data_IF_050789700466
#
_entry.id   IF_050789700466
#
_cell.length_a   1.000
_cell.length_b   1.000
_cell.length_c   1.000
_cell.angle_alpha   90.00
_cell.angle_beta   90.00
_cell.angle_gamma   90.00
#
_symmetry.space_group_name_H-M   'P 1'
#
loop_
_entity.id
_entity.type
_entity.pdbx_description
1 polymer ?
#
# COMPACT_ATOMS: atom_id res chain seq x y z
N UNK A 1 6.23 -26.69 5.68
CA UNK A 1 5.59 -25.57 5.71
C UNK A 1 5.44 -25.47 3.86
N UNK A 2 4.50 -25.44 3.12
CA UNK A 2 4.85 -25.44 1.45
C UNK A 2 4.32 -23.71 1.44
N UNK A 3 5.47 -23.79 0.17
CA UNK A 3 5.97 -22.00 0.45
C UNK A 3 4.35 -21.48 -0.72
N UNK A 4 3.50 -21.30 -0.19
CA UNK A 4 2.35 -20.29 -0.20
C UNK A 4 2.35 -19.27 -1.17
N UNK A 5 3.66 -18.95 -0.88
CA UNK A 5 3.79 -17.30 -2.41
C UNK A 5 4.32 -18.09 -3.28
N UNK A 6 5.01 -18.76 -3.49
CA UNK A 6 5.45 -19.68 -4.49
C UNK A 6 4.54 -20.32 -5.14
N UNK A 7 3.28 -20.93 -4.32
CA UNK A 7 2.18 -21.61 -5.65
C UNK A 7 1.40 -20.72 -5.98
N UNK A 8 0.92 -19.41 -5.73
CA UNK A 8 0.34 -18.62 -5.83
C UNK A 8 0.71 -17.90 -7.19
N UNK A 9 2.24 -17.83 -6.78
CA UNK A 9 3.13 -16.80 -8.51
C UNK A 9 2.89 -18.07 -9.71
N UNK A 10 3.10 -19.13 -9.52
CA UNK A 10 2.44 -20.06 -10.10
C UNK A 10 1.75 -20.64 -10.66
N UNK A 11 0.24 -20.10 -9.96
CA UNK A 11 -0.88 -20.44 -10.73
C UNK A 11 -0.80 -18.84 -11.34
N UNK A 12 -0.47 -17.84 -10.91
CA UNK A 12 -0.66 -15.96 -11.79
C UNK A 12 -0.11 -16.61 -12.96
N UNK A 13 1.31 -17.19 -13.22
CA UNK A 13 2.12 -17.19 -14.36
C UNK A 13 1.18 -18.43 -14.80
N UNK A 14 0.77 -18.96 -14.40
CA UNK A 14 -0.18 -19.84 -15.42
C UNK A 14 -1.41 -19.45 -15.88
N UNK A 15 -2.02 -18.59 -14.81
CA UNK A 15 -2.92 -18.23 -15.85
C UNK A 15 -2.85 -17.12 -16.71
N UNK A 16 -1.63 -16.55 -16.68
CA UNK A 16 -1.32 -15.42 -17.83
C UNK A 16 -0.91 -16.10 -18.81
N UNK A 17 -0.17 -17.24 -18.95
CA UNK A 17 0.06 -17.98 -20.22
C UNK A 17 -1.14 -18.18 -20.84
N UNK A 18 -2.15 -18.96 -19.87
CA UNK A 18 -3.60 -19.55 -20.38
C UNK A 18 -4.37 -18.38 -21.08
N UNK A 19 -4.28 -17.35 -20.59
CA UNK A 19 -4.61 -15.83 -20.99
C UNK A 19 -4.13 -15.79 -22.58
N UNK A 20 -2.70 -15.58 -22.45
CA UNK A 20 -1.66 -15.14 -23.79
C UNK A 20 -2.11 -15.82 -24.59
N UNK A 21 -1.80 -17.44 -24.36
CA UNK A 21 -2.68 -18.32 -25.73
C UNK A 21 -4.08 -18.43 -26.12
N UNK A 22 -4.91 -18.89 -24.87
CA UNK A 22 -6.19 -18.77 -24.77
C UNK A 22 -6.61 -17.54 -25.51
N UNK A 23 -6.54 -16.42 -25.67
CA UNK A 23 -6.82 -15.14 -26.26
C UNK A 23 -6.10 -15.42 -28.05
N UNK A 24 -5.41 -15.33 -28.04
CA UNK A 24 -5.07 -16.44 -29.35
C UNK A 24 -5.87 -17.15 -29.99
N UNK A 25 -6.20 -18.57 -29.13
CA UNK A 25 -6.37 -19.59 -30.08
C UNK A 25 -8.02 -19.28 -30.39
N UNK A 26 -9.21 -18.39 -29.27
CA UNK A 26 -9.96 -18.06 -29.36
C UNK A 26 -10.19 -17.27 -30.36
N UNK A 27 -9.89 -16.02 -30.57
CA UNK A 27 -9.41 -15.37 -31.84
C UNK A 27 -9.32 -16.17 -33.38
N UNK A 28 -8.42 -16.84 -33.46
CA UNK A 28 -8.14 -17.76 -34.11
C UNK A 28 -9.46 -19.07 -34.59
N UNK A 29 -9.87 -19.27 -33.47
CA UNK A 29 -11.46 -20.69 -34.12
C UNK A 29 -12.63 -19.56 -34.24
N UNK A 30 -12.75 -18.40 -33.76
CA UNK A 30 -13.76 -17.71 -33.25
C UNK A 30 -13.97 -16.33 -33.90
N UNK A 31 -13.16 -15.75 -35.03
CA UNK A 31 -13.70 -14.86 -35.38
C UNK A 31 -14.71 -14.01 -35.50
N UNK A 32 -15.40 -14.56 -34.98
CA UNK A 32 -16.82 -13.50 -34.69
C UNK A 32 -17.30 -13.22 -33.56
N UNK A 33 -16.46 -13.71 -32.07
CA UNK A 33 -16.54 -13.42 -30.90
C UNK A 33 -15.17 -12.01 -30.79
N UNK A 34 -15.53 -10.64 -30.23
CA UNK A 34 -14.75 -9.90 -30.06
C UNK A 34 -14.44 -9.79 -29.24
N UNK A 35 -12.93 -10.70 -29.11
CA UNK A 35 -11.67 -11.28 -27.95
C UNK A 35 -10.90 -10.70 -28.77
N UNK A 36 -9.78 -9.76 -28.17
CA UNK A 36 -8.64 -8.94 -28.64
C UNK A 36 -7.46 -10.23 -28.10
N UNK A 37 -6.97 -11.09 -29.41
CA UNK A 37 -5.80 -11.65 -29.22
C UNK A 37 -4.30 -11.17 -28.65
N UNK A 38 -3.38 -11.34 -27.78
CA UNK A 38 -2.52 -10.76 -26.89
C UNK A 38 -1.72 -11.10 -27.82
N UNK A 39 -1.15 -12.39 -28.64
CA UNK A 39 -0.03 -12.52 -29.69
C UNK A 39 -0.66 -11.94 -30.98
N UNK A 40 -1.57 -10.80 -31.08
CA UNK A 40 -1.36 -10.01 -32.33
C UNK A 40 -0.78 -9.04 -32.55
N UNK A 41 0.00 -7.97 -33.43
CA UNK A 41 0.47 -7.03 -33.58
C UNK A 41 0.24 -5.90 -32.23
N UNK A 42 -1.36 -5.91 -32.58
CA UNK A 42 -1.72 -4.75 -31.58
C UNK A 42 -1.65 -4.99 -30.32
N UNK A 43 -1.97 -6.57 -29.96
CA UNK A 43 -1.50 -7.22 -28.11
C UNK A 43 -0.77 -7.02 -27.61
N UNK A 44 0.96 -7.44 -28.92
CA UNK A 44 1.94 -7.50 -28.16
C UNK A 44 2.43 -6.03 -27.96
N UNK A 45 2.09 -4.79 -29.31
CA UNK A 45 2.64 -3.33 -28.74
C UNK A 45 2.02 -2.98 -27.36
N UNK A 46 0.57 -3.20 -26.92
CA UNK A 46 -0.13 -2.90 -26.00
C UNK A 46 0.44 -3.76 -24.50
N UNK A 47 1.01 -4.79 -24.72
CA UNK A 47 1.50 -5.67 -23.78
C UNK A 47 2.82 -4.66 -23.43
N UNK A 48 3.47 -4.93 -24.17
CA UNK A 48 4.72 -4.51 -23.81
C UNK A 48 4.88 -2.77 -23.19
N UNK A 49 3.92 -2.14 -24.23
CA UNK A 49 4.12 -0.69 -24.00
C UNK A 49 3.16 -0.02 -22.60
N UNK A 50 2.20 -0.78 -22.42
CA UNK A 50 1.63 -0.44 -21.37
C UNK A 50 1.54 -1.03 -19.88
N UNK A 51 2.86 -1.94 -20.09
CA UNK A 51 3.41 -2.78 -19.04
C UNK A 51 3.68 -1.81 -17.44
N UNK A 52 4.63 -0.59 -17.75
CA UNK A 52 4.78 0.14 -16.99
C UNK A 52 3.57 0.88 -16.24
N UNK A 53 2.70 1.40 -17.48
CA UNK A 53 1.30 2.08 -16.81
C UNK A 53 0.51 1.28 -16.23
N UNK A 54 0.53 0.20 -16.64
CA UNK A 54 -0.36 -0.89 -15.20
C UNK A 54 0.33 -1.06 -13.95
N UNK A 55 1.34 -0.63 -14.19
CA UNK A 55 2.17 -1.08 -12.49
C UNK A 55 2.17 0.34 -11.47
N UNK A 56 1.76 1.47 -12.62
CA UNK A 56 1.87 2.54 -11.49
C UNK A 56 0.25 3.07 -11.46
N UNK A 57 0.09 2.33 -10.25
CA UNK A 57 -1.14 2.45 -9.42
C UNK A 57 -1.18 2.83 -8.27
N UNK A 58 -2.08 3.51 -7.70
CA UNK A 58 -2.38 4.27 -6.47
C UNK A 58 -2.21 3.15 -5.50
N UNK A 59 -2.22 1.41 -5.99
CA UNK A 59 -2.35 0.48 -4.75
C UNK A 59 -0.97 0.11 -4.63
N UNK A 60 0.24 0.43 -6.04
CA UNK A 60 1.14 0.34 -5.42
C UNK A 60 2.20 0.75 -4.02
N UNK A 61 1.46 2.25 -4.90
CA UNK A 61 2.04 3.08 -3.68
C UNK A 61 1.25 3.42 -1.98
N UNK A 62 0.41 2.45 -1.99
CA UNK A 62 -0.35 2.40 -0.84
C UNK A 62 0.38 0.94 -0.21
N UNK A 63 0.84 0.05 -1.46
CA UNK A 63 1.47 -1.04 -0.55
C UNK A 63 2.96 -0.49 -0.33
N UNK A 64 3.45 0.38 -0.85
CA UNK A 64 4.70 0.37 -0.53
C UNK A 64 4.90 1.48 0.92
N UNK A 65 3.99 2.58 1.15
CA UNK A 65 4.00 3.52 2.03
C UNK A 65 3.59 2.41 3.06
N UNK A 66 2.60 1.36 3.12
CA UNK A 66 2.24 0.90 3.89
C UNK A 66 2.98 -0.62 4.90
N UNK A 67 4.21 -0.95 4.01
CA UNK A 67 4.83 -1.83 4.24
C UNK A 67 5.70 -1.45 5.15
N UNK A 68 6.20 0.24 4.17
CA UNK A 68 7.08 1.04 5.75
C UNK A 68 6.96 1.57 6.68
N UNK A 69 5.51 1.72 6.98
CA UNK A 69 4.51 2.29 7.89
C UNK A 69 4.17 0.58 9.03
N UNK A 70 4.25 -0.10 8.63
CA UNK A 70 4.23 -1.65 9.32
C UNK A 70 5.53 -1.91 9.74
N UNK A 71 6.35 -1.81 8.82
CA UNK A 71 8.12 -2.16 9.37
C UNK A 71 8.43 -1.02 10.26
N UNK A 72 8.28 0.43 10.48
CA UNK A 72 8.59 1.50 11.50
C UNK A 72 8.04 0.70 12.69
N UNK A 73 6.27 0.55 12.52
CA UNK A 73 5.52 0.52 13.36
C UNK A 73 6.02 -0.52 14.30
N UNK A 74 6.75 -1.72 14.10
CA UNK A 74 7.14 -3.18 14.39
C UNK A 74 8.28 -2.99 14.82
N UNK A 75 9.78 -2.05 14.56
CA UNK A 75 10.84 -1.88 14.79
C UNK A 75 10.93 -1.04 15.67
N UNK A 76 10.06 0.07 15.48
CA UNK A 76 10.15 0.96 16.95
C UNK A 76 9.70 0.49 18.41
N UNK A 77 9.04 -0.32 18.02
CA UNK A 77 8.37 -1.67 19.43
C UNK A 77 7.09 -0.79 20.05
N UNK A 78 6.50 0.37 19.19
CA UNK A 78 4.80 0.46 19.72
C UNK A 78 4.23 -0.65 19.45
N UNK A 79 3.96 -1.55 18.57
CA UNK A 79 3.34 -2.65 18.07
C UNK A 79 3.29 -3.23 19.60
N UNK A 80 4.15 -3.74 20.09
CA UNK A 80 4.59 -4.52 21.62
C UNK A 80 3.62 -4.23 22.99
N UNK A 81 4.05 -2.42 22.68
CA UNK A 81 3.08 -1.74 23.70
C UNK A 81 1.93 -1.64 23.76
N UNK A 82 1.57 -1.30 22.62
CA UNK A 82 -0.07 -1.67 22.30
C UNK A 82 -0.87 -2.63 21.72
N UNK A 83 -0.63 -4.20 22.02
CA UNK A 83 -0.58 -5.39 21.48
C UNK A 83 -0.56 -5.67 23.49
N UNK A 84 0.39 -5.08 24.29
CA UNK A 84 0.34 -5.49 25.91
C UNK A 84 -0.70 -4.66 26.30
N UNK A 85 -1.17 -3.52 25.82
CA UNK A 85 -2.40 -2.54 26.62
C UNK A 85 -3.00 -3.31 26.66
N UNK A 86 -3.90 -2.99 24.59
CA UNK A 86 -5.29 -3.90 24.46
C UNK A 86 -5.42 -5.67 25.37
N UNK A 87 -4.22 -6.32 25.37
CA UNK A 87 -4.58 -7.39 25.94
C UNK A 87 -4.48 -7.57 27.93
N UNK A 88 -4.67 -6.45 27.88
CA UNK A 88 -4.65 -6.02 29.59
C UNK A 88 -3.24 -6.25 30.27
N UNK A 89 -2.55 -6.88 29.45
CA UNK A 89 -1.24 -7.94 30.22
C UNK A 89 -0.53 -7.13 30.52
N UNK A 90 -0.46 -5.43 30.50
CA UNK A 90 0.61 -4.43 30.74
C UNK A 90 -0.29 -2.94 31.33
N UNK A 91 -0.22 -2.47 32.86
CA UNK A 91 -0.42 -1.65 33.54
C UNK A 91 0.19 -0.14 33.20
N UNK A 92 -0.09 0.75 32.88
CA UNK A 92 0.90 1.89 32.59
C UNK A 92 1.77 2.14 33.61
N UNK A 93 1.65 1.98 34.53
CA UNK A 93 2.55 1.60 35.70
C UNK A 93 3.48 1.53 36.01
N UNK A 94 3.58 -0.15 35.53
CA UNK A 94 5.03 -0.75 35.19
C UNK A 94 5.67 -0.32 33.89
N UNK A 95 5.00 0.55 33.80
CA UNK A 95 6.52 1.37 32.01
C UNK A 95 7.58 2.08 32.74
N UNK A 96 8.62 1.76 32.21
CA UNK A 96 9.64 2.76 32.52
C UNK A 96 9.21 4.20 32.38
N UNK A 97 10.05 5.36 33.08
CA UNK A 97 9.94 6.56 33.15
C UNK A 97 9.45 6.70 31.57
N UNK A 98 10.93 6.91 30.78
CA UNK A 98 10.78 7.07 29.12
C UNK A 98 9.92 6.55 28.27
N UNK A 99 9.35 5.46 28.53
CA UNK A 99 8.58 4.57 27.67
C UNK A 99 7.14 5.91 27.87
N UNK A 100 6.74 5.84 29.52
CA UNK A 100 5.68 7.06 29.73
C UNK A 100 5.65 8.14 28.95
N UNK A 101 6.83 8.73 28.93
CA UNK A 101 6.79 9.96 28.55
C UNK A 101 6.92 10.11 26.81
N UNK A 102 7.60 8.80 26.36
CA UNK A 102 7.12 8.65 24.85
C UNK A 102 6.08 8.35 24.53
N UNK A 103 4.88 7.80 25.26
CA UNK A 103 3.77 7.69 25.01
C UNK A 103 2.99 8.53 25.51
N UNK A 104 3.40 9.96 26.41
CA UNK A 104 2.71 11.13 25.99
C UNK A 104 2.97 11.93 24.95
N UNK A 105 4.68 12.11 24.65
CA UNK A 105 4.68 12.52 22.98
C UNK A 105 4.03 11.99 21.97
N UNK A 106 4.09 10.65 21.91
CA UNK A 106 3.08 10.37 20.72
C UNK A 106 1.73 10.76 20.72
N UNK A 107 1.09 10.70 22.23
CA UNK A 107 -0.16 11.30 22.16
C UNK A 107 -0.53 12.60 21.46
N UNK A 108 0.16 13.10 22.20
CA UNK A 108 0.35 14.77 21.67
C UNK A 108 0.58 14.95 20.20
N UNK A 109 1.40 14.17 19.34
CA UNK A 109 2.04 13.83 18.09
C UNK A 109 0.67 13.97 17.27
N UNK A 110 0.06 12.85 17.57
CA UNK A 110 -1.49 12.14 16.72
C UNK A 110 -2.17 13.24 16.79
N UNK A 111 -2.63 14.10 18.02
CA UNK A 111 -3.69 14.62 18.66
C UNK A 111 -3.32 16.11 17.15
N UNK A 112 -2.25 16.37 17.55
CA UNK A 112 -1.35 17.63 16.36
C UNK A 112 -2.20 16.99 14.79
N UNK A 113 -1.66 16.09 14.57
CA UNK A 113 -1.96 15.88 13.36
C UNK A 113 -3.38 16.02 12.74
N UNK A 114 -3.95 15.06 14.15
CA UNK A 114 -5.50 15.49 13.30
C UNK A 114 -5.90 16.35 13.98
N UNK A 115 -5.57 17.51 14.64
CA UNK A 115 -6.20 18.69 14.86
C UNK A 115 -5.56 19.45 12.83
N UNK A 116 -4.54 19.43 12.82
CA UNK A 116 -4.00 19.96 11.63
C UNK A 116 -5.00 19.73 10.30
N UNK A 117 -4.81 18.46 10.12
CA UNK A 117 -6.57 17.28 9.15
C UNK A 117 -7.64 18.01 9.25
N UNK A 118 -8.07 18.53 10.80
CA UNK A 118 -9.25 19.05 10.70
C UNK A 118 -9.18 20.49 10.24
N UNK A 119 -8.32 21.42 10.35
CA UNK A 119 -8.05 22.36 9.92
C UNK A 119 -7.99 22.68 9.10
N UNK A 120 -7.23 22.08 7.96
CA UNK A 120 -7.17 22.02 6.80
C UNK A 120 -8.69 21.91 6.05
N UNK A 121 -9.33 21.05 6.63
CA UNK A 121 -10.72 20.81 6.05
C UNK A 121 -11.56 21.99 6.51
N UNK A 122 -11.52 22.62 7.71
CA UNK A 122 -12.52 23.05 8.38
C UNK A 122 -12.36 24.86 7.88
N UNK A 123 -11.18 24.95 7.44
CA UNK A 123 -10.73 26.46 7.08
C UNK A 123 -11.46 27.05 5.71
N UNK A 124 -12.16 28.19 5.85
CA UNK A 124 -12.83 28.91 4.56
C UNK A 124 -12.51 28.75 3.28
N UNK A 125 -11.04 28.51 3.15
CA UNK A 125 -10.68 28.40 1.71
C UNK A 125 -10.17 26.45 1.78
N UNK A 126 -10.94 26.12 2.41
CA UNK A 126 -11.15 24.56 2.51
C UNK A 126 -9.99 23.98 1.16
N UNK A 127 -8.68 23.83 1.48
CA UNK A 127 -8.06 23.34 0.61
C UNK A 127 -7.67 22.05 -0.01
N UNK A 128 -8.31 21.52 1.09
CA UNK A 128 -8.44 19.81 0.84
C UNK A 128 -9.80 19.64 0.05
N UNK A 129 -10.73 20.21 0.55
CA UNK A 129 -11.99 20.32 0.03
C UNK A 129 -11.93 20.43 -2.17
N UNK A 130 -12.70 19.43 -2.33
CA UNK A 130 -13.02 20.13 -3.91
C UNK A 130 -13.43 21.92 -4.39
N UNK A 131 -13.46 21.90 -5.67
CA UNK A 131 -13.67 23.21 -6.00
C UNK A 131 -15.60 23.54 -5.63
N UNK A 132 -15.86 22.01 -5.27
CA UNK A 132 -17.46 22.19 -5.04
C UNK A 132 -17.88 21.93 -3.79
N UNK A 133 -17.02 21.91 -2.84
CA UNK A 133 -16.68 21.90 -0.99
C UNK A 133 -17.57 20.07 -0.66
N UNK A 134 -17.09 19.49 -1.95
CA UNK A 134 -16.88 17.93 -1.46
C UNK A 134 -16.17 17.48 -0.98
N UNK A 135 -16.44 16.48 -0.09
CA UNK A 135 -15.25 15.34 0.40
C UNK A 135 -14.77 13.96 -0.43
N UNK A 136 -15.55 14.01 -1.44
CA UNK A 136 -15.00 12.72 -2.41
C UNK A 136 -16.30 13.66 -3.67
N UNK A 137 -15.09 13.48 -4.84
CA UNK A 137 -13.72 13.65 -4.95
C UNK A 137 -12.79 14.67 -4.68
N UNK A 138 -12.16 14.21 -3.43
CA UNK A 138 -11.05 15.74 -3.16
C UNK A 138 -9.83 15.66 -2.76
N UNK A 139 -8.86 16.29 -2.62
CA UNK A 139 -7.37 16.20 -2.48
C UNK A 139 -7.44 15.35 -0.87
N UNK A 140 -8.59 15.49 -0.01
CA UNK A 140 -8.65 14.96 1.34
C UNK A 140 -8.42 13.40 0.84
N UNK A 141 -10.21 12.75 -0.43
CA UNK A 141 -10.04 11.77 -0.46
C UNK A 141 -8.88 10.63 -0.86
N UNK A 142 -8.13 11.10 -2.12
CA UNK A 142 -6.82 10.82 -2.79
C UNK A 142 -5.68 10.98 -1.58
N UNK A 143 -5.64 11.36 -0.89
CA UNK A 143 -4.51 11.41 -0.26
C UNK A 143 -4.86 11.06 1.46
N UNK A 144 -5.94 10.11 1.60
CA UNK A 144 -6.13 10.31 2.83
C UNK A 144 -5.11 8.38 3.07
N UNK A 145 -5.13 7.75 2.45
CA UNK A 145 -4.22 6.17 2.78
C UNK A 145 -2.35 7.00 2.98
N UNK A 146 -2.29 8.02 2.45
CA UNK A 146 -0.95 8.12 2.26
C UNK A 146 -1.08 8.86 3.34
N UNK A 147 -1.88 9.76 3.84
CA UNK A 147 -1.80 10.48 4.64
C UNK A 147 -1.51 9.76 6.35
N UNK A 148 -2.51 8.68 6.44
CA UNK A 148 -2.24 7.40 7.42
C UNK A 148 -1.31 7.40 7.47
N UNK A 149 -1.00 6.36 6.44
CA UNK A 149 0.56 5.66 6.67
C UNK A 149 2.18 6.33 6.73
N UNK A 150 1.79 7.92 6.41
CA UNK A 150 2.97 8.89 6.88
C UNK A 150 2.99 9.27 8.79
N UNK A 151 1.58 9.54 8.97
CA UNK A 151 1.20 9.62 10.43
C UNK A 151 1.98 8.43 11.32
N UNK A 152 1.33 7.15 10.55
CA UNK A 152 1.69 5.69 11.47
C UNK A 152 3.26 6.06 11.47
N UNK A 153 3.94 5.88 10.21
CA UNK A 153 5.18 6.04 10.48
C UNK A 153 6.09 6.94 11.34
N UNK A 154 5.77 8.28 11.03
CA UNK A 154 6.32 9.59 11.97
C UNK A 154 6.48 9.22 13.44
N UNK A 155 4.94 8.78 13.97
CA UNK A 155 4.82 8.58 15.36
C UNK A 155 5.85 7.32 15.62
N UNK A 156 5.67 6.31 14.77
CA UNK A 156 6.53 5.00 15.21
C UNK A 156 8.24 5.31 15.56
N UNK A 157 8.41 6.32 14.59
CA UNK A 157 10.17 6.93 14.70
C UNK A 157 9.92 7.38 16.35
N UNK A 158 9.08 8.61 16.31
CA UNK A 158 9.41 9.64 17.21
C UNK A 158 9.30 9.00 18.92
N UNK A 159 8.06 7.30 18.41
CA UNK A 159 8.06 6.50 19.91
C UNK A 159 9.60 5.98 20.13
N UNK A 160 10.07 5.38 18.84
CA UNK A 160 11.19 4.53 18.77
C UNK A 160 12.34 5.28 19.38
N UNK A 161 12.48 6.97 18.92
CA UNK A 161 13.79 7.41 19.31
C UNK A 161 13.87 7.91 21.14
N UNK A 162 12.45 8.66 21.41
CA UNK A 162 12.29 8.53 22.46
C UNK A 162 11.97 7.81 23.80
N UNK A 163 11.76 6.37 23.23
CA UNK A 163 11.86 5.19 24.32
C UNK A 163 13.05 4.81 24.29
N UNK A 164 13.99 5.66 23.54
CA UNK A 164 15.39 4.82 23.31
C UNK A 164 15.78 3.49 22.92
N UNK A 165 14.67 3.31 22.30
CA UNK A 165 14.90 1.40 21.48
C UNK A 165 15.87 2.15 20.11
N UNK A 166 15.57 3.09 19.39
CA UNK A 166 15.62 3.73 18.07
C UNK A 166 16.72 4.35 18.49
N UNK A 167 18.34 4.39 19.12
CA UNK A 167 18.91 5.15 19.46
C UNK A 167 19.90 5.70 18.91
N UNK A 168 20.04 5.35 17.73
CA UNK A 168 21.29 5.44 16.48
C UNK A 168 20.65 6.18 14.98
N UNK A 169 20.84 7.40 14.41
CA UNK A 169 20.52 7.33 13.23
C UNK A 169 20.11 6.06 12.00
N UNK A 170 21.60 5.16 12.16
CA UNK A 170 21.68 3.69 11.34
C UNK A 170 20.08 3.27 12.15
N UNK A 171 20.17 3.00 13.38
CA UNK A 171 18.47 2.19 13.11
C UNK A 171 17.30 2.76 13.04
N UNK A 172 17.53 3.94 13.02
CA UNK A 172 16.42 4.81 13.02
C UNK A 172 16.08 4.11 10.97
N UNK A 173 17.01 4.61 10.61
CA UNK A 173 16.84 4.43 8.89
C UNK A 173 16.66 3.01 8.70
N UNK A 174 17.33 2.03 9.24
CA UNK A 174 16.82 0.53 9.20
C UNK A 174 15.89 0.42 9.55
N UNK A 175 14.93 0.94 10.49
CA UNK A 175 13.70 0.47 11.32
C UNK A 175 12.85 1.13 9.56
N UNK A 176 12.91 2.00 8.90
CA UNK A 176 12.21 2.23 7.67
C UNK A 176 12.53 1.46 6.54
N UNK A 177 13.84 0.56 6.31
CA UNK A 177 13.99 -0.29 5.62
C UNK A 177 13.40 -1.64 5.63
N UNK A 178 13.12 -1.97 7.23
CA UNK A 178 12.79 -3.33 7.29
C UNK A 178 11.62 -3.82 7.04
N UNK A 179 10.54 -2.72 6.90
CA UNK A 179 9.51 -2.77 6.57
C UNK A 179 9.68 -3.53 5.09
N UNK A 180 10.22 -2.99 3.87
CA UNK A 180 10.13 -3.24 2.82
C UNK A 180 11.13 -4.73 2.59
N UNK A 181 12.04 -5.28 3.31
CA UNK A 181 12.37 -6.13 3.42
C UNK A 181 11.43 -7.23 3.84
N UNK A 182 10.57 -6.95 5.13
CA UNK A 182 9.37 -8.14 5.58
C UNK A 182 7.98 -8.17 4.40
N UNK A 183 8.17 -7.10 3.65
CA UNK A 183 7.44 -7.19 2.88
C UNK A 183 7.61 -7.66 1.15
N UNK A 184 8.78 -7.73 1.25
CA UNK A 184 9.62 -8.16 -0.24
C UNK A 184 9.15 -8.95 -1.20
N UNK A 185 8.56 -10.12 -0.69
CA UNK A 185 7.53 -11.25 -1.63
C UNK A 185 6.20 -10.64 -1.91
N UNK A 186 5.80 -9.39 -1.55
CA UNK A 186 4.53 -8.55 -2.07
C UNK A 186 4.26 -8.10 -3.24
N UNK A 187 5.74 -7.58 -3.84
CA UNK A 187 5.71 -6.64 -5.06
C UNK A 187 5.88 -7.75 -6.45
N UNK A 188 6.56 -8.94 -6.22
CA UNK A 188 6.39 -10.10 -6.90
C UNK A 188 5.06 -10.50 -7.82
N UNK A 189 4.47 -10.69 -5.89
CA UNK A 189 3.06 -11.19 -6.16
C UNK A 189 2.32 -9.92 -7.15
N UNK A 190 2.09 -9.20 -6.29
CA UNK A 190 1.77 -7.40 -7.27
C UNK A 190 1.94 -7.75 -8.43
N UNK A 191 3.25 -7.76 -8.59
CA UNK A 191 3.17 -7.05 -10.42
C UNK A 191 2.87 -8.51 -11.39
N UNK A 192 2.90 -10.04 -11.13
CA UNK A 192 1.78 -10.85 -11.25
C UNK A 192 0.58 -10.68 -11.81
N UNK A 193 -0.06 -10.02 -10.33
CA UNK A 193 -1.50 -9.70 -10.33
C UNK A 193 -1.56 -8.88 -11.51
N UNK A 194 -1.82 -7.91 -11.11
CA UNK A 194 -1.52 -6.51 -11.74
C UNK A 194 -1.92 -6.55 -13.24
N UNK A 195 -0.69 -7.18 -13.66
CA UNK A 195 -0.71 -7.72 -15.34
C UNK A 195 -1.46 -8.32 -15.86
N UNK A 196 -1.91 -9.50 -15.27
CA UNK A 196 -2.72 -10.74 -15.22
C UNK A 196 -4.03 -9.93 -15.31
N UNK A 197 -4.09 -8.89 -14.53
CA UNK A 197 -5.62 -8.25 -14.52
C UNK A 197 -5.71 -7.34 -15.65
N UNK A 198 -5.10 -6.50 -15.76
CA UNK A 198 -4.67 -5.80 -17.07
C UNK A 198 -4.81 -6.45 -18.46
N UNK A 199 -4.37 -7.42 -18.36
CA UNK A 199 -4.54 -8.47 -19.78
C UNK A 199 -5.84 -9.29 -19.65
N UNK A 200 -6.15 -9.29 -18.69
CA UNK A 200 -7.75 -9.59 -18.60
C UNK A 200 -9.01 -8.62 -19.70
N UNK A 201 -8.87 -7.08 -18.73
CA UNK A 201 -8.85 -6.40 -19.58
C UNK A 201 -9.16 -6.05 -21.30
N UNK A 202 -7.69 -6.37 -21.74
CA UNK A 202 -7.58 -5.53 -22.62
C UNK A 202 -8.39 -7.13 -23.80
N UNK A 203 -8.20 -8.45 -23.12
CA UNK A 203 -8.40 -9.29 -23.88
C UNK A 203 -10.22 -9.30 -24.41
N UNK A 204 -10.74 -9.00 -23.28
CA UNK A 204 -12.12 -9.30 -23.30
C UNK A 204 -12.78 -7.57 -23.68
N UNK A 205 -12.04 -6.45 -24.21
CA UNK A 205 -12.48 -5.22 -23.86
C UNK A 205 -13.67 -4.86 -23.19
N UNK A 206 -13.37 -5.24 -21.85
CA UNK A 206 -13.81 -4.44 -20.59
C UNK A 206 -13.45 -2.98 -20.12
N UNK A 207 -15.07 -2.24 -20.57
CA UNK A 207 -14.54 -0.80 -20.12
C UNK A 207 -14.30 -0.66 -18.27
N UNK A 208 -13.13 -1.30 -17.59
CA UNK A 208 -13.37 -0.79 -16.53
C UNK A 208 -12.49 0.38 -16.27
N UNK A 209 -13.41 1.38 -15.82
CA UNK A 209 -12.90 2.60 -15.24
C UNK A 209 -12.36 2.45 -14.10
N UNK A 210 -11.02 1.94 -13.30
CA UNK A 210 -10.61 1.88 -11.85
C UNK A 210 -10.09 3.29 -12.06
N UNK A 211 -10.43 4.22 -10.86
CA UNK A 211 -10.35 5.73 -10.55
C UNK A 211 -8.26 5.34 -10.50
N UNK A 212 -7.93 6.28 -11.23
CA UNK A 212 -6.55 6.30 -11.45
C UNK A 212 -6.68 7.96 -10.02
#
# INVERSE_FOLDING_TARGET
>A
MKNKYGIIALILIGLQLLIVFGSWLVAAIFPEINVHSLLSSSGIRWFIGQFTNNLKTDLLVWLLLGIVAFGTFKASGLYEILNALLKGKATFAKFSYRKKVALRLILLEVFVFFMLLFLLVALPEAPLLSVTGSLFPSSFSIGFIPSITFIVTFVSLSYGVSSGRLNTLAKTYNALSFGIILGAKLFPLYILAIELFYSVIYVFNLNFILPL
#
